data_IF_051650348562
#
_entry.id   IF_051650348562
#
_cell.length_a   1.000
_cell.length_b   1.000
_cell.length_c   1.000
_cell.angle_alpha   90.00
_cell.angle_beta   90.00
_cell.angle_gamma   90.00
#
_symmetry.space_group_name_H-M   'P 1'
#
loop_
_entity.id
_entity.type
_entity.pdbx_description
1 polymer ?
#
# COMPACT_ATOMS: atom_id res chain seq x y z
N UNK A 1 29.87 3.92 -23.86
CA UNK A 1 28.80 3.82 -22.75
C UNK A 1 27.96 2.47 -22.95
N UNK A 2 27.73 1.58 -22.76
CA UNK A 2 27.04 0.18 -23.24
C UNK A 2 25.84 0.64 -21.69
N UNK A 3 25.14 1.06 -22.52
CA UNK A 3 23.48 0.33 -21.55
C UNK A 3 23.57 -0.48 -20.44
N UNK A 4 23.22 -0.39 -19.82
CA UNK A 4 23.31 -2.27 -19.15
C UNK A 4 22.59 -2.73 -19.62
N UNK A 5 21.25 -2.19 -20.27
CA UNK A 5 19.98 -3.35 -21.27
C UNK A 5 20.71 -3.70 -22.58
N UNK A 6 21.97 -3.20 -22.92
CA UNK A 6 22.81 -3.94 -23.97
C UNK A 6 23.87 -4.95 -23.27
N UNK A 7 23.97 -4.94 -22.42
CA UNK A 7 25.08 -6.14 -21.70
C UNK A 7 24.03 -7.11 -20.94
N UNK A 8 22.57 -6.77 -20.61
CA UNK A 8 21.90 -7.99 -19.99
C UNK A 8 20.60 -7.25 -20.66
N UNK A 9 19.87 -8.15 -21.50
CA UNK A 9 18.71 -7.60 -22.39
C UNK A 9 17.80 -7.78 -22.48
N UNK A 10 16.73 -7.39 -21.91
CA UNK A 10 15.10 -8.08 -21.30
C UNK A 10 14.88 -9.00 -21.93
N UNK A 11 14.52 -10.44 -21.10
CA UNK A 11 14.45 -11.60 -21.49
C UNK A 11 13.38 -11.76 -22.29
N UNK A 12 13.05 -12.68 -23.41
CA UNK A 12 11.90 -12.99 -23.89
C UNK A 12 11.29 -13.75 -22.77
N UNK A 13 9.65 -13.34 -22.98
CA UNK A 13 8.60 -14.55 -22.68
C UNK A 13 8.43 -16.23 -21.95
N UNK A 14 9.36 -16.54 -23.27
CA UNK A 14 9.52 -17.60 -23.34
C UNK A 14 11.43 -18.11 -22.07
N UNK A 15 12.38 -17.24 -22.21
CA UNK A 15 12.98 -16.96 -21.52
C UNK A 15 12.78 -17.22 -20.31
N UNK A 16 11.38 -16.09 -19.69
CA UNK A 16 11.19 -16.23 -18.54
C UNK A 16 10.62 -17.52 -18.24
N UNK A 17 9.67 -18.26 -18.77
CA UNK A 17 8.79 -19.67 -18.79
C UNK A 17 9.80 -20.27 -18.29
N UNK A 18 11.11 -20.50 -19.33
CA UNK A 18 12.27 -21.47 -18.71
C UNK A 18 12.84 -21.28 -17.66
N UNK A 19 12.95 -20.57 -16.97
CA UNK A 19 13.88 -19.65 -16.45
C UNK A 19 13.22 -19.49 -15.09
N UNK A 20 12.14 -19.30 -14.41
CA UNK A 20 11.30 -18.87 -13.25
C UNK A 20 11.02 -20.18 -12.95
N UNK A 21 11.04 -20.93 -12.98
CA UNK A 21 10.55 -22.32 -12.25
C UNK A 21 12.23 -23.28 -11.17
N UNK A 22 13.36 -22.91 -11.53
CA UNK A 22 14.60 -22.99 -11.13
C UNK A 22 15.14 -22.03 -10.80
N UNK A 23 14.39 -20.69 -10.63
CA UNK A 23 14.83 -19.40 -10.40
C UNK A 23 14.40 -19.17 -8.78
N UNK A 24 15.47 -18.47 -7.96
CA UNK A 24 14.65 -17.72 -6.72
C UNK A 24 14.21 -16.75 -7.10
N UNK A 25 12.43 -16.60 -7.22
CA UNK A 25 11.77 -14.94 -7.54
C UNK A 25 11.06 -14.49 -6.06
N UNK A 26 11.38 -13.46 -6.28
CA UNK A 26 10.93 -12.71 -5.32
C UNK A 26 10.02 -10.94 -5.69
N UNK A 27 8.78 -10.79 -4.82
CA UNK A 27 8.12 -9.79 -4.59
C UNK A 27 8.50 -9.08 -3.75
N UNK A 28 8.99 -7.26 -3.70
CA UNK A 28 9.00 -6.58 -2.25
C UNK A 28 7.49 -5.93 -2.48
N UNK A 29 6.66 -6.37 -1.38
CA UNK A 29 5.40 -5.55 -1.26
C UNK A 29 5.61 -4.10 -0.19
N UNK A 30 4.88 -3.51 -0.13
CA UNK A 30 4.35 -2.41 0.91
C UNK A 30 2.87 -1.95 1.13
N UNK A 31 2.60 -2.13 2.52
CA UNK A 31 1.56 -1.68 2.27
C UNK A 31 0.66 -0.15 1.33
N UNK A 32 -0.72 -0.66 1.11
CA UNK A 32 -0.86 -0.05 -0.26
C UNK A 32 -1.32 1.50 -0.14
N UNK A 33 -1.46 1.75 1.53
CA UNK A 33 -1.58 3.55 1.63
C UNK A 33 -0.50 3.78 1.89
N UNK A 34 0.37 3.53 2.66
CA UNK A 34 1.85 3.82 3.02
C UNK A 34 2.66 3.89 1.33
N UNK A 35 2.15 3.01 0.67
CA UNK A 35 3.24 2.92 -0.93
C UNK A 35 2.59 4.66 -1.31
N UNK A 36 1.51 4.18 -1.04
CA UNK A 36 0.59 5.96 -1.89
C UNK A 36 0.94 7.07 -1.63
N UNK A 37 1.35 7.11 -0.27
CA UNK A 37 1.70 8.07 0.71
C UNK A 37 2.92 8.54 0.45
N UNK A 38 3.97 7.63 0.17
CA UNK A 38 5.25 7.68 0.28
C UNK A 38 5.78 7.85 -1.51
N UNK A 39 4.85 7.43 -2.39
CA UNK A 39 4.91 8.62 -3.48
C UNK A 39 4.61 9.38 -4.20
N UNK A 40 3.50 10.14 -3.32
CA UNK A 40 2.71 11.25 -3.35
C UNK A 40 4.00 12.12 -2.77
N UNK A 41 4.67 11.84 -1.46
CA UNK A 41 5.64 13.05 -0.63
C UNK A 41 7.18 12.94 -1.91
N UNK A 42 7.04 11.38 -2.08
CA UNK A 42 8.94 11.18 -2.98
C UNK A 42 8.45 12.53 -4.30
N UNK A 43 7.26 12.44 -4.84
CA UNK A 43 7.50 12.61 -6.05
C UNK A 43 6.44 13.84 -6.73
N UNK A 44 5.37 13.91 -5.68
CA UNK A 44 4.08 14.79 -6.00
C UNK A 44 4.47 16.19 -5.22
N UNK A 45 4.67 16.26 -4.21
CA UNK A 45 5.27 17.17 -3.00
C UNK A 45 6.46 17.58 -2.85
N UNK A 46 6.12 18.94 -3.57
CA UNK A 46 7.47 19.73 -3.73
C UNK A 46 8.12 19.21 -5.14
N UNK A 47 7.83 18.58 -5.47
CA UNK A 47 8.39 17.89 -7.05
C UNK A 47 9.43 19.04 -7.64
N UNK A 48 10.45 18.27 -7.62
CA UNK A 48 11.45 18.95 -8.01
C UNK A 48 12.42 18.40 -9.37
N UNK A 49 11.96 17.23 -9.29
CA UNK A 49 11.89 16.51 -10.80
C UNK A 49 10.82 17.30 -11.87
N UNK A 50 11.78 17.22 -13.33
CA UNK A 50 10.89 18.10 -14.24
C UNK A 50 9.08 17.36 -14.65
N UNK A 51 9.34 16.22 -14.86
CA UNK A 51 8.28 15.66 -15.07
C UNK A 51 7.38 15.53 -14.15
N UNK A 52 7.80 15.05 -12.99
CA UNK A 52 6.63 15.26 -11.92
C UNK A 52 5.93 17.06 -11.42
N UNK A 53 7.00 17.81 -11.39
CA UNK A 53 6.97 18.78 -11.75
C UNK A 53 5.77 19.26 -12.37
N UNK A 54 5.96 18.96 -13.54
CA UNK A 54 5.04 19.47 -14.88
C UNK A 54 3.66 18.42 -14.15
N UNK A 55 3.78 17.14 -14.01
CA UNK A 55 2.56 16.21 -13.10
C UNK A 55 1.58 17.28 -12.04
N UNK A 56 2.14 17.60 -10.93
CA UNK A 56 1.72 18.29 -9.98
C UNK A 56 0.85 19.17 -10.29
N UNK A 57 1.74 19.88 -11.34
CA UNK A 57 0.57 21.48 -11.99
C UNK A 57 -0.53 21.38 -12.84
N UNK A 58 -0.03 20.18 -13.39
CA UNK A 58 -1.15 19.71 -14.25
C UNK A 58 -2.59 19.21 -12.92
N UNK A 59 -2.32 18.66 -11.78
CA UNK A 59 -3.34 17.71 -11.26
C UNK A 59 -4.07 18.74 -9.88
N UNK A 60 -3.26 19.79 -9.58
CA UNK A 60 -3.43 20.96 -8.95
C UNK A 60 -4.69 21.94 -9.64
N UNK A 61 -3.95 21.93 -11.13
CA UNK A 61 -4.86 22.75 -11.96
C UNK A 61 -6.57 22.08 -12.33
N UNK A 62 -5.97 20.68 -12.76
CA UNK A 62 -7.82 20.13 -12.25
C UNK A 62 -8.59 20.13 -11.51
N UNK A 63 -7.77 20.17 -10.18
CA UNK A 63 -8.65 20.04 -8.82
C UNK A 63 -9.43 21.04 -8.82
N UNK A 64 -8.70 22.41 -8.72
CA UNK A 64 -8.58 23.78 -8.58
C UNK A 64 -9.96 24.37 -9.69
N UNK A 65 -9.68 24.13 -11.19
CA UNK A 65 -10.38 24.36 -12.09
C UNK A 65 -11.86 23.71 -11.65
N UNK A 66 -12.30 22.37 -10.97
CA UNK A 66 -13.88 21.64 -11.09
C UNK A 66 -14.16 22.46 -9.55
N UNK A 67 -13.23 23.08 -8.94
CA UNK A 67 -13.87 23.51 -7.61
C UNK A 67 -13.94 25.23 -7.36
N UNK A 68 -13.52 25.93 -8.20
CA UNK A 68 -13.55 27.32 -8.80
C UNK A 68 -15.27 27.49 -10.20
N UNK A 69 -15.93 26.46 -10.60
CA UNK A 69 -16.55 26.26 -11.16
C UNK A 69 -17.91 26.12 -9.86
N UNK A 70 -17.54 25.56 -8.51
CA UNK A 70 -18.32 25.65 -7.54
C UNK A 70 -18.43 27.00 -6.71
N UNK A 71 -17.36 27.48 -6.11
CA UNK A 71 -17.00 28.86 -5.73
C UNK A 71 -16.18 30.06 -5.79
N UNK A 72 -16.07 30.76 -5.71
CA UNK A 72 -15.19 32.09 -5.38
C UNK A 72 -14.21 31.92 -4.55
N UNK A 73 -13.09 31.36 -4.69
CA UNK A 73 -12.54 30.74 -3.80
C UNK A 73 -10.94 31.68 -4.14
N UNK A 74 -10.23 32.50 -2.93
CA UNK A 74 -9.19 33.11 -2.88
C UNK A 74 -7.94 32.29 -3.71
N UNK A 75 -6.77 32.56 -4.52
CA UNK A 75 -6.36 32.46 -5.31
C UNK A 75 -4.84 32.28 -4.31
N UNK A 76 -4.84 31.40 -3.42
CA UNK A 76 -3.25 31.40 -2.53
C UNK A 76 -2.45 30.34 -3.38
N UNK A 77 -1.41 30.78 -4.15
CA UNK A 77 -1.17 30.18 -5.17
C UNK A 77 0.15 28.73 -4.43
N UNK A 78 -0.53 28.28 -3.80
CA UNK A 78 0.27 26.56 -3.86
C UNK A 78 0.76 26.10 -5.23
N UNK A 79 2.36 25.86 -4.85
CA UNK A 79 2.96 25.41 -6.30
C UNK A 79 2.64 24.03 -6.76
N UNK A 80 1.66 23.10 -6.02
CA UNK A 80 1.50 21.45 -6.25
C UNK A 80 0.12 21.68 -5.57
N UNK A 81 0.09 20.19 -5.77
CA UNK A 81 -2.21 19.96 -5.41
C UNK A 81 -1.49 18.93 -3.77
N UNK A 82 -2.48 19.54 -3.26
CA UNK A 82 -2.65 18.65 -1.33
C UNK A 82 -2.79 17.70 -1.80
N UNK A 83 -2.44 16.19 -0.78
CA UNK A 83 -2.75 15.30 -0.61
C UNK A 83 -4.63 14.46 -1.27
N UNK A 84 -5.20 15.25 -0.82
CA UNK A 84 -6.70 15.05 -1.05
C UNK A 84 -7.03 14.99 -2.64
N UNK A 85 -6.50 16.29 -2.99
CA UNK A 85 -6.15 16.60 -4.47
C UNK A 85 -5.69 16.09 -5.38
N UNK A 86 -4.39 15.17 -4.97
CA UNK A 86 -4.00 13.97 -5.92
C UNK A 86 -4.70 12.65 -5.64
N UNK A 87 -5.15 12.37 -4.59
CA UNK A 87 -6.64 10.93 -4.47
C UNK A 87 -7.15 11.33 -5.27
N UNK A 88 -8.05 12.45 -5.66
CA UNK A 88 -8.99 12.69 -6.84
C UNK A 88 -8.58 12.78 -7.79
N UNK A 89 -7.29 12.74 -8.49
CA UNK A 89 -6.70 12.12 -9.52
C UNK A 89 -6.32 10.66 -9.51
N UNK A 90 -6.02 10.08 -9.08
CA UNK A 90 -5.62 8.89 -8.81
C UNK A 90 -7.49 8.20 -9.44
N UNK A 91 -8.26 8.40 -8.33
CA UNK A 91 -9.68 8.08 -8.38
C UNK A 91 -10.07 8.41 -9.80
N UNK A 92 -10.46 9.46 -10.31
CA UNK A 92 -11.04 9.53 -11.55
C UNK A 92 -10.01 9.69 -12.62
N UNK A 93 -8.78 9.92 -13.05
CA UNK A 93 -7.84 9.52 -13.93
C UNK A 93 -8.19 8.33 -13.92
N UNK A 94 -7.31 7.24 -12.83
CA UNK A 94 -6.72 5.87 -13.49
C UNK A 94 -5.61 5.81 -14.03
N UNK A 95 -4.81 6.82 -13.86
CA UNK A 95 -3.48 7.12 -14.84
C UNK A 95 -2.35 6.55 -13.14
N UNK A 96 -1.69 5.54 -13.47
CA UNK A 96 -1.25 4.78 -12.94
C UNK A 96 0.30 5.01 -13.45
N UNK A 97 1.68 5.47 -12.38
CA UNK A 97 2.88 4.99 -12.58
C UNK A 97 3.63 3.93 -11.84
N UNK A 98 4.75 3.38 -12.21
CA UNK A 98 5.05 2.35 -11.67
C UNK A 98 5.07 2.91 -10.13
N UNK A 99 5.35 3.82 -9.27
CA UNK A 99 5.20 4.59 -7.88
C UNK A 99 3.65 4.15 -7.23
N UNK A 100 2.95 4.64 -8.10
CA UNK A 100 1.23 3.95 -7.21
C UNK A 100 0.42 3.39 -8.32
N UNK A 101 1.28 2.96 -9.03
CA UNK A 101 0.40 1.36 -10.02
C UNK A 101 0.23 0.45 -8.49
N UNK A 102 -1.49 -0.42 -8.65
CA UNK A 102 -1.50 -0.86 -7.83
C UNK A 102 -0.96 -2.61 -7.86
N UNK A 103 -0.15 -3.16 -7.17
CA UNK A 103 0.90 -4.52 -7.70
C UNK A 103 0.00 -5.35 -8.08
N UNK A 104 -1.28 -5.95 -8.20
CA UNK A 104 -2.24 -6.69 -8.70
C UNK A 104 -1.83 -6.54 -10.05
N UNK A 105 -1.88 -5.41 -10.36
CA UNK A 105 -2.36 -4.66 -11.86
C UNK A 105 -0.89 -4.23 -12.28
N UNK A 106 0.27 -4.27 -11.87
CA UNK A 106 1.51 -4.14 -12.50
C UNK A 106 2.40 -4.47 -12.26
N UNK A 107 2.35 -5.59 -11.46
CA UNK A 107 3.53 -6.62 -11.27
C UNK A 107 2.72 -8.01 -11.43
N UNK A 108 1.77 -8.51 -12.15
CA UNK A 108 1.29 -9.47 -12.11
C UNK A 108 1.43 -10.51 -11.27
N UNK A 109 1.32 -10.31 -10.13
CA UNK A 109 1.46 -12.05 -9.31
C UNK A 109 0.78 -12.87 -9.19
N UNK A 110 -0.15 -12.66 -9.98
CA UNK A 110 -1.11 -13.88 -10.25
C UNK A 110 -0.38 -14.85 -11.84
N UNK A 111 0.41 -14.28 -12.46
CA UNK A 111 1.23 -14.69 -13.18
C UNK A 111 2.46 -15.75 -13.01
N UNK A 112 2.60 -15.03 -11.94
CA UNK A 112 4.23 -15.79 -11.08
C UNK A 112 3.99 -16.04 -10.10
N UNK A 113 4.33 -17.14 -9.91
CA UNK A 113 4.36 -17.83 -8.88
C UNK A 113 5.85 -18.03 -7.80
N UNK A 114 5.59 -16.58 -7.11
CA UNK A 114 6.94 -15.82 -6.43
C UNK A 114 7.34 -16.85 -5.72
N UNK A 115 8.88 -17.19 -5.19
CA UNK A 115 9.26 -18.30 -4.18
C UNK A 115 9.27 -17.15 -2.95
N UNK A 116 9.59 -16.57 -2.92
CA UNK A 116 9.21 -15.10 -1.72
C UNK A 116 7.99 -13.48 -2.00
N UNK A 117 7.36 -13.81 -1.30
CA UNK A 117 7.12 -12.19 -1.45
C UNK A 117 7.60 -11.97 -0.15
N UNK A 118 8.11 -10.94 -0.20
CA UNK A 118 8.66 -9.93 1.23
C UNK A 118 7.91 -8.41 1.36
N UNK A 119 8.17 -8.06 2.43
CA UNK A 119 7.28 -6.96 2.88
C UNK A 119 7.98 -5.56 3.28
N UNK A 120 7.98 -4.77 3.14
CA UNK A 120 8.88 -3.69 3.37
C UNK A 120 8.77 -3.47 4.82
N UNK A 121 7.49 -3.72 5.63
CA UNK A 121 8.36 -3.37 6.89
C UNK A 121 8.31 -4.28 7.80
N UNK A 122 9.14 -5.36 7.50
CA UNK A 122 9.74 -6.69 7.53
C UNK A 122 11.14 -6.75 7.27
N UNK A 123 11.57 -5.96 6.14
CA UNK A 123 12.35 -6.23 4.77
C UNK A 123 13.64 -6.37 5.45
N UNK A 124 14.25 -6.16 6.55
CA UNK A 124 15.26 -6.49 7.21
C UNK A 124 15.68 -7.70 7.12
N UNK A 125 14.56 -8.56 7.82
CA UNK A 125 14.45 -10.01 8.21
C UNK A 125 14.54 -11.05 6.88
N UNK A 126 12.97 -10.11 5.56
CA UNK A 126 13.33 -10.39 4.92
C UNK A 126 14.26 -10.63 3.70
N UNK A 127 14.99 -9.76 3.54
CA UNK A 127 15.80 -9.64 2.62
C UNK A 127 16.92 -10.46 3.39
N UNK A 128 17.07 -10.98 4.56
CA UNK A 128 18.40 -11.98 5.21
C UNK A 128 17.63 -13.16 4.76
N UNK A 129 16.63 -13.70 4.70
CA UNK A 129 15.89 -14.99 4.79
C UNK A 129 16.10 -14.89 2.81
N UNK A 130 15.92 -13.94 2.06
CA UNK A 130 16.14 -13.94 0.96
C UNK A 130 17.23 -14.63 0.51
N UNK A 131 18.42 -13.67 0.79
CA UNK A 131 19.82 -14.19 0.62
C UNK A 131 20.45 -15.44 1.42
N UNK A 132 19.83 -16.03 2.22
CA UNK A 132 20.12 -17.32 2.81
C UNK A 132 19.83 -18.70 1.60
N UNK A 133 18.33 -18.06 1.56
CA UNK A 133 17.56 -19.24 0.04
C UNK A 133 18.15 -19.20 -0.90
N UNK A 134 19.38 -18.23 -1.39
CA UNK A 134 19.77 -17.87 -2.73
C UNK A 134 21.38 -18.47 -1.95
N UNK A 135 21.62 -18.86 -1.12
CA UNK A 135 23.37 -19.51 -0.63
C UNK A 135 24.36 -18.60 -0.88
N UNK A 136 24.30 -17.27 -0.67
CA UNK A 136 24.65 -15.61 -1.08
C UNK A 136 25.55 -15.28 0.48
N UNK A 137 24.82 -15.95 1.65
CA UNK A 137 24.74 -15.29 3.05
C UNK A 137 26.50 -15.15 3.42
N UNK A 138 27.11 -15.98 2.45
CA UNK A 138 28.97 -15.62 3.10
C UNK A 138 29.30 -14.50 2.08
N UNK A 139 28.55 -13.74 0.84
CA UNK A 139 28.96 -13.00 0.41
C UNK A 139 28.12 -11.91 0.33
N UNK A 140 27.13 -11.55 1.22
CA UNK A 140 26.64 -10.25 1.92
C UNK A 140 25.53 -10.20 2.91
N UNK A 141 25.93 -11.29 3.76
CA UNK A 141 25.31 -10.92 5.52
C UNK A 141 26.89 -10.47 6.17
N UNK A 142 26.57 -9.09 6.82
CA UNK A 142 27.78 -8.69 7.91
C UNK A 142 28.50 -9.58 8.32
N UNK A 143 28.38 -10.32 9.07
CA UNK A 143 29.19 -11.45 9.48
C UNK A 143 30.77 -12.12 8.90
N UNK A 144 30.63 -11.82 7.51
CA UNK A 144 31.46 -12.21 6.38
C UNK A 144 32.07 -10.93 6.02
N UNK A 145 31.67 -9.26 6.52
CA UNK A 145 31.74 -8.16 5.98
C UNK A 145 32.63 -7.27 7.11
N UNK A 146 34.26 -7.15 7.36
CA UNK A 146 34.26 -6.21 8.55
C UNK A 146 34.04 -4.88 7.99
N UNK A 147 32.95 -4.34 6.82
CA UNK A 147 32.61 -3.36 6.67
C UNK A 147 31.16 -3.13 6.96
N UNK A 148 30.60 -2.34 8.03
CA UNK A 148 29.40 -1.96 8.14
C UNK A 148 28.72 -1.56 7.32
N UNK A 149 27.42 -2.51 6.68
CA UNK A 149 27.30 -1.64 5.51
C UNK A 149 26.35 -0.36 5.58
N UNK A 150 26.26 0.55 5.17
CA UNK A 150 25.55 2.00 5.44
C UNK A 150 24.52 1.79 5.35
N UNK A 151 23.45 1.43 6.38
CA UNK A 151 22.24 1.25 6.12
C UNK A 151 21.63 2.27 5.26
N UNK A 152 21.34 1.83 4.21
CA UNK A 152 20.47 2.89 3.29
C UNK A 152 19.06 2.62 3.91
N UNK A 153 18.91 3.67 5.13
CA UNK A 153 17.48 3.74 5.96
C UNK A 153 16.90 4.64 4.80
N UNK A 154 15.85 3.97 4.07
CA UNK A 154 15.00 4.99 3.64
C UNK A 154 14.46 5.85 4.27
N UNK A 155 14.97 6.40 4.66
CA UNK A 155 14.51 8.40 4.96
C UNK A 155 13.51 9.06 4.10
N UNK A 156 12.79 8.99 4.32
CA UNK A 156 11.63 10.34 3.72
C UNK A 156 12.54 11.43 3.87
N UNK A 157 12.16 12.76 3.00
CA UNK A 157 13.24 13.96 3.05
C UNK A 157 13.18 14.65 4.29
N UNK A 158 12.35 14.18 5.52
CA UNK A 158 12.47 15.25 6.64
C UNK A 158 12.56 13.73 7.72
N UNK A 159 13.34 12.52 7.60
CA UNK A 159 13.30 11.73 8.25
C UNK A 159 12.37 10.98 8.71
N UNK A 160 11.20 11.18 8.79
CA UNK A 160 10.15 10.67 9.17
C UNK A 160 9.79 9.49 8.61
N UNK A 161 9.28 8.39 9.29
CA UNK A 161 9.08 7.49 8.64
C UNK A 161 7.30 7.12 7.90
N UNK A 162 6.86 6.94 6.67
CA UNK A 162 6.00 7.51 6.09
C UNK A 162 4.56 6.47 6.90
N UNK A 163 4.79 5.38 7.30
CA UNK A 163 3.77 4.61 7.97
C UNK A 163 3.25 5.69 9.65
N UNK A 164 4.33 6.12 10.19
CA UNK A 164 3.70 7.75 11.31
C UNK A 164 3.03 8.97 10.51
N UNK A 165 2.87 8.86 9.51
CA UNK A 165 2.50 10.08 9.04
C UNK A 165 1.01 9.70 8.46
N UNK A 166 0.45 8.24 8.00
CA UNK A 166 -0.68 7.79 7.30
C UNK A 166 -1.86 8.14 7.79
N UNK A 167 -2.13 8.55 9.24
CA UNK A 167 -2.70 8.93 9.68
C UNK A 167 -3.12 10.66 9.57
N UNK A 168 -2.06 11.21 9.30
CA UNK A 168 -2.25 12.28 9.16
C UNK A 168 -2.15 13.05 7.91
N UNK A 169 -2.29 12.23 7.06
CA UNK A 169 -3.01 12.37 5.11
C UNK A 169 -3.89 11.82 5.55
N UNK A 170 -4.85 10.57 5.82
CA UNK A 170 -5.46 10.11 5.20
C UNK A 170 -6.39 10.83 5.99
N UNK A 171 -6.75 11.63 7.46
CA UNK A 171 -7.55 12.18 7.71
C UNK A 171 -7.83 13.25 7.12
N UNK A 172 -7.44 13.72 6.09
CA UNK A 172 -7.60 14.71 5.43
C UNK A 172 -8.75 14.45 3.88
N UNK A 173 -8.66 13.00 4.01
CA UNK A 173 -9.93 12.32 2.96
C UNK A 173 -11.18 12.46 3.55
N UNK A 174 -12.45 12.52 2.99
CA UNK A 174 -13.56 11.98 2.91
C UNK A 174 -14.01 10.29 2.61
N UNK A 175 -15.02 10.00 3.70
CA UNK A 175 -15.36 9.11 3.08
C UNK A 175 -15.52 8.15 1.94
N UNK A 176 -16.00 9.20 1.06
CA UNK A 176 -16.15 8.38 0.06
C UNK A 176 -14.77 8.55 -0.97
N UNK A 177 -13.75 9.52 -0.50
CA UNK A 177 -12.84 9.01 -1.33
C UNK A 177 -12.47 8.46 -0.55
N UNK A 178 -12.22 7.65 0.73
CA UNK A 178 -12.04 6.51 1.14
C UNK A 178 -12.09 5.39 0.36
N UNK A 179 -13.40 5.17 0.18
CA UNK A 179 -14.33 4.48 0.15
C UNK A 179 -13.56 4.04 -1.56
N UNK A 180 -13.44 4.48 -2.48
CA UNK A 180 -13.23 4.75 -3.62
C UNK A 180 -11.72 4.33 -3.80
N UNK A 181 -10.70 4.95 -3.18
CA UNK A 181 -9.69 4.50 -2.89
C UNK A 181 -9.44 3.32 -2.81
N UNK A 182 -10.02 2.44 -1.47
CA UNK A 182 -10.19 1.38 -1.39
C UNK A 182 -10.50 0.57 -2.27
N UNK A 183 -11.58 0.92 -3.41
CA UNK A 183 -11.86 0.25 -4.75
C UNK A 183 -10.50 -0.21 -5.68
N UNK A 184 -9.37 0.93 -5.23
CA UNK A 184 -8.20 0.83 -6.30
C UNK A 184 -7.06 -0.12 -5.22
N UNK A 185 -7.12 -0.20 -4.45
CA UNK A 185 -6.25 -0.90 -3.62
C UNK A 185 -6.16 -1.67 -3.17
N UNK A 186 -8.16 -2.40 -2.83
CA UNK A 186 -8.13 -3.38 -2.06
C UNK A 186 -7.43 -4.82 -2.51
N UNK A 187 -7.84 -4.97 -3.77
CA UNK A 187 -7.18 -6.32 -3.98
C UNK A 187 -5.59 -6.54 -3.54
N UNK A 188 -4.86 -5.97 -3.46
CA UNK A 188 -3.41 -5.29 -2.86
C UNK A 188 -3.77 -5.79 -1.59
N UNK A 189 -4.52 -5.17 -0.94
CA UNK A 189 -4.80 -5.54 0.79
C UNK A 189 -4.58 -6.84 1.03
N UNK A 190 -5.81 -7.71 0.34
CA UNK A 190 -6.33 -8.97 0.44
C UNK A 190 -5.28 -9.81 -0.14
N UNK A 191 -4.44 -9.48 -1.18
CA UNK A 191 -3.43 -10.43 -2.09
C UNK A 191 -2.22 -10.46 -0.78
N UNK A 192 -1.88 -9.70 -0.18
CA UNK A 192 -1.01 -9.93 0.40
C UNK A 192 -0.71 -9.51 2.08
N UNK A 193 -2.24 -10.29 2.49
CA UNK A 193 -1.88 -10.10 3.91
C UNK A 193 -2.38 -9.05 4.72
N UNK A 194 -2.42 -7.97 4.16
CA UNK A 194 -2.19 -6.51 4.95
C UNK A 194 -4.05 -6.14 5.57
N UNK A 195 -4.94 -6.74 5.11
CA UNK A 195 -6.28 -7.23 5.75
C UNK A 195 -6.00 -7.47 6.86
N UNK A 196 -5.42 -8.40 7.22
CA UNK A 196 -5.27 -9.13 8.66
C UNK A 196 -3.67 -8.56 9.45
N UNK A 197 -4.02 -7.70 10.71
CA UNK A 197 -3.04 -7.65 11.33
C UNK A 197 -2.12 -8.84 11.87
N UNK A 198 -0.70 -8.02 11.98
CA UNK A 198 0.38 -9.04 12.03
C UNK A 198 -0.21 -9.32 13.96
N UNK A 199 -0.19 -10.52 13.64
CA UNK A 199 -0.06 -11.75 15.18
C UNK A 199 -1.70 -11.75 15.08
N UNK A 200 -3.16 -12.00 14.53
CA UNK A 200 -4.18 -11.86 14.47
C UNK A 200 -5.19 -11.01 16.37
N UNK A 201 -3.62 -10.71 17.03
CA UNK A 201 -4.21 -9.88 18.29
C UNK A 201 -4.95 -9.22 18.43
N UNK A 202 -4.57 -7.72 17.64
CA UNK A 202 -4.94 -6.89 17.41
C UNK A 202 -6.18 -6.98 16.51
N UNK A 203 -6.59 -7.76 15.48
CA UNK A 203 -8.11 -7.79 14.86
C UNK A 203 -8.88 -8.33 16.19
N UNK A 204 -8.38 -9.31 17.13
CA UNK A 204 -9.38 -9.75 18.21
C UNK A 204 -9.41 -8.59 19.26
N UNK A 205 -8.61 -7.91 19.40
CA UNK A 205 -8.88 -6.64 20.17
C UNK A 205 -9.59 -5.39 19.80
N UNK A 206 -9.00 -5.36 18.37
CA UNK A 206 -10.28 -4.18 18.18
C UNK A 206 -11.43 -4.86 17.50
N UNK A 207 -11.96 -5.70 16.62
CA UNK A 207 -13.11 -6.41 16.87
C UNK A 207 -13.91 -6.70 17.87
N UNK A 208 -13.03 -6.83 19.32
CA UNK A 208 -13.74 -6.64 20.59
C UNK A 208 -13.88 -5.23 21.18
N UNK A 209 -13.14 -4.27 20.83
CA UNK A 209 -13.09 -2.88 20.96
C UNK A 209 -14.82 -2.27 20.39
N UNK A 210 -14.38 -2.20 19.23
CA UNK A 210 -15.92 -2.08 18.25
C UNK A 210 -17.45 -2.81 18.50
N UNK A 211 -16.92 -3.85 18.74
CA UNK A 211 -18.36 -4.35 18.80
C UNK A 211 -18.87 -4.98 20.13
N UNK A 212 -17.95 -4.60 21.24
CA UNK A 212 -18.05 -3.76 22.25
C UNK A 212 -19.16 -2.03 22.61
N UNK A 213 -18.74 -1.35 21.43
CA UNK A 213 -19.35 -0.47 21.78
C UNK A 213 -20.98 -0.56 21.09
N UNK A 214 -21.58 -1.64 20.60
CA UNK A 214 -22.86 -1.81 20.57
C UNK A 214 -23.62 -2.45 21.43
N UNK A 215 -25.50 -1.88 21.00
CA UNK A 215 -26.13 -2.85 22.02
C UNK A 215 -26.34 -4.15 21.22
N UNK A 216 -27.10 -4.62 21.96
CA UNK A 216 -27.61 -6.38 21.11
C UNK A 216 -28.80 -6.11 19.88
N UNK A 217 -29.25 -5.04 20.14
CA UNK A 217 -30.52 -4.45 18.90
C UNK A 217 -29.40 -4.13 18.33
N UNK A 218 -28.36 -3.70 18.24
CA UNK A 218 -27.57 -3.24 17.41
C UNK A 218 -26.62 -4.09 16.07
N UNK A 219 -26.20 -5.15 17.33
CA UNK A 219 -25.89 -6.46 16.48
C UNK A 219 -26.73 -7.39 15.95
N UNK A 220 -27.75 -7.45 16.24
CA UNK A 220 -28.90 -8.36 16.11
C UNK A 220 -29.24 -7.65 14.53
N UNK A 221 -29.39 -6.18 14.22
CA UNK A 221 -29.59 -5.46 12.80
C UNK A 221 -28.51 -6.16 11.84
N UNK A 222 -27.17 -5.60 12.56
CA UNK A 222 -25.80 -5.64 11.76
C UNK A 222 -26.01 -7.22 11.52
N UNK A 223 -26.28 -8.54 12.12
CA UNK A 223 -26.28 -9.94 11.69
C UNK A 223 -27.40 -9.93 10.27
N UNK A 224 -28.45 -9.54 10.97
CA UNK A 224 -29.93 -9.41 9.84
C UNK A 224 -29.10 -9.02 8.43
N UNK A 225 -28.00 -7.70 8.57
CA UNK A 225 -27.75 -7.02 7.02
C UNK A 225 -26.73 -8.11 6.23
N UNK A 226 -25.89 -8.92 7.79
CA UNK A 226 -24.77 -9.04 7.11
C UNK A 226 -24.30 -10.78 7.16
N UNK A 227 -26.28 -11.24 7.56
CA UNK A 227 -26.09 -12.92 7.49
C UNK A 227 -25.26 -13.76 6.55
N UNK A 228 -25.56 -13.59 5.44
CA UNK A 228 -25.38 -14.23 4.60
C UNK A 228 -23.71 -14.13 3.85
N UNK A 229 -23.06 -13.43 4.52
CA UNK A 229 -21.61 -13.09 4.80
C UNK A 229 -20.89 -13.75 5.62
N UNK A 230 -21.57 -13.97 6.80
CA UNK A 230 -21.57 -14.97 7.86
C UNK A 230 -21.62 -15.98 7.40
N UNK A 231 -22.35 -16.79 6.55
CA UNK A 231 -22.92 -18.22 5.93
C UNK A 231 -21.27 -18.53 5.44
N UNK A 232 -21.31 -17.51 4.04
CA UNK A 232 -20.09 -17.44 2.55
C UNK A 232 -18.85 -17.35 3.11
N UNK A 233 -18.41 -17.07 4.17
CA UNK A 233 -17.06 -16.90 5.08
C UNK A 233 -16.56 -18.10 5.93
N UNK A 234 -17.69 -18.83 6.30
CA UNK A 234 -17.34 -19.04 7.59
C UNK A 234 -17.44 -18.78 8.54
N UNK A 235 -17.80 -17.29 8.89
CA UNK A 235 -17.66 -16.88 10.38
C UNK A 235 -18.97 -16.73 12.12
N UNK A 236 -18.54 -17.42 12.39
CA UNK A 236 -18.80 -17.92 13.98
C UNK A 236 -19.36 -16.28 13.96
N UNK A 237 -21.10 -16.26 14.28
CA UNK A 237 -21.73 -15.17 14.71
C UNK A 237 -21.90 -14.91 16.05
N UNK A 238 -22.07 -16.24 16.74
CA UNK A 238 -22.10 -15.92 18.37
C UNK A 238 -20.72 -15.66 19.01
N UNK A 239 -19.52 -15.61 18.65
CA UNK A 239 -18.58 -15.15 19.23
C UNK A 239 -18.58 -13.58 19.20
N UNK A 240 -18.83 -12.45 18.05
CA UNK A 240 -19.07 -11.25 17.96
C UNK A 240 -20.68 -10.88 19.18
N UNK A 241 -21.75 -11.37 19.33
CA UNK A 241 -22.40 -11.10 20.60
C UNK A 241 -21.87 -11.28 21.60
N UNK A 242 -20.75 -11.97 21.62
CA UNK A 242 -20.12 -12.32 23.02
C UNK A 242 -19.51 -10.73 23.35
N UNK A 243 -19.30 -10.03 22.54
CA UNK A 243 -18.67 -8.81 22.87
C UNK A 243 -19.45 -7.71 23.14
N UNK A 244 -20.72 -7.78 22.93
CA UNK A 244 -21.76 -6.54 22.87
C UNK A 244 -21.86 -6.03 24.66
N UNK A 245 -22.19 -5.22 24.91
CA UNK A 245 -22.50 -4.99 25.92
C UNK A 245 -23.63 -5.51 26.60
N UNK A 246 -23.58 -5.85 27.84
CA UNK A 246 -25.37 -6.26 28.65
C UNK A 246 -25.79 -5.31 29.29
N UNK A 247 -27.08 -5.04 28.52
CA UNK A 247 -28.05 -3.84 28.83
C UNK A 247 -28.00 -3.73 30.09
N UNK A 248 -27.55 -2.37 30.30
CA UNK A 248 -28.37 -1.72 31.43
C UNK A 248 -29.92 -1.41 31.13
#
# INVERSE_FOLDING_TARGET
>A
MSLARARFPRPSVQQLQEALPNALSFLIVREPYERLLSAYRNKIEGAKNPYYRKLSKHIAQQSRYNQVQMADVPNTVRSGPTFPEFVDYIINSRKFDEHWAPYHSFCTPCNVNFTVIAKMETLDRDEEYIIHKAGLQRLLLPSHFRFKPRTAINKARDGKATAALVEKYYSQLTKKQMEKLHKIYGTDFEMFDYNATKDGKATAALVEKYYSQLTKKQMEKLHKIYGTDFEMFDYNATKYFNFVQSEQ
#
